data_IF_634780915348
#
_entry.id   IF_634780915348
#
_cell.length_a   1.000
_cell.length_b   1.000
_cell.length_c   1.000
_cell.angle_alpha   90.00
_cell.angle_beta   90.00
_cell.angle_gamma   90.00
#
_symmetry.space_group_name_H-M   'P 1'
#
loop_
_entity.id
_entity.type
_entity.pdbx_description
1 polymer ?
#
# COMPACT_ATOMS: atom_id res chain seq x y z
N UNK A 1 20.13 39.72 -1.18
CA UNK A 1 19.70 38.75 -1.70
C UNK A 1 19.67 37.59 -1.14
N UNK A 2 20.03 37.25 0.14
CA UNK A 2 19.96 36.18 0.64
C UNK A 2 18.42 35.93 1.79
N UNK A 3 18.43 37.38 2.36
CA UNK A 3 16.94 36.86 3.09
C UNK A 3 15.58 36.89 2.77
N UNK A 4 15.36 37.32 1.45
CA UNK A 4 14.20 37.10 0.63
C UNK A 4 14.20 35.63 0.27
N UNK A 5 14.85 34.89 0.22
CA UNK A 5 14.94 33.59 -0.25
C UNK A 5 14.57 32.65 1.55
N UNK A 6 15.04 32.88 2.25
CA UNK A 6 14.72 32.26 3.23
C UNK A 6 13.71 32.65 3.81
N UNK A 7 13.16 33.60 3.63
CA UNK A 7 11.57 34.32 4.31
C UNK A 7 10.93 33.38 3.45
N UNK A 8 11.11 33.27 1.72
CA UNK A 8 10.14 32.52 1.20
C UNK A 8 10.22 31.01 1.28
N UNK A 9 11.05 30.19 1.80
CA UNK A 9 11.42 28.67 2.06
C UNK A 9 10.63 28.89 3.21
N UNK A 10 10.78 29.61 4.34
CA UNK A 10 9.65 29.17 5.34
C UNK A 10 8.51 29.59 5.46
N UNK A 11 8.08 30.10 4.12
CA UNK A 11 6.53 30.40 3.81
C UNK A 11 6.11 29.12 3.27
N UNK A 12 6.73 28.53 2.33
CA UNK A 12 6.53 27.38 1.44
C UNK A 12 6.79 26.37 2.52
N UNK A 13 7.45 26.21 3.38
CA UNK A 13 7.41 25.12 4.70
C UNK A 13 6.26 25.23 5.52
N UNK A 14 5.73 26.47 5.74
CA UNK A 14 4.82 26.75 6.51
C UNK A 14 3.20 26.81 5.74
N UNK A 15 3.42 26.66 4.78
CA UNK A 15 2.02 26.20 4.01
C UNK A 15 1.97 25.09 3.34
N UNK A 16 3.10 24.57 3.54
CA UNK A 16 3.41 22.84 3.44
C UNK A 16 2.33 22.26 4.27
N UNK A 17 2.82 23.05 5.41
CA UNK A 17 2.66 21.56 7.31
C UNK A 17 1.29 22.11 7.29
N UNK A 18 0.55 23.48 6.61
CA UNK A 18 -0.90 23.76 6.86
C UNK A 18 -1.98 23.24 5.74
N UNK A 19 -1.41 23.13 4.37
CA UNK A 19 -1.91 22.12 3.57
C UNK A 19 -2.05 20.88 3.49
N UNK A 20 -1.40 20.07 4.57
CA UNK A 20 -1.34 18.86 4.89
C UNK A 20 -2.43 18.75 6.29
N UNK A 21 -2.23 20.09 7.24
CA UNK A 21 -3.29 19.59 8.16
C UNK A 21 -4.35 19.72 7.68
N UNK A 22 -5.26 20.58 6.19
CA UNK A 22 -6.18 20.52 5.47
C UNK A 22 -6.84 19.32 5.00
N UNK A 23 -6.17 18.43 4.85
CA UNK A 23 -6.38 17.11 3.86
C UNK A 23 -7.03 16.44 4.68
N UNK A 24 -6.99 16.34 5.85
CA UNK A 24 -7.51 15.09 6.95
C UNK A 24 -8.78 15.34 7.29
N UNK A 25 -9.98 15.89 6.80
CA UNK A 25 -10.99 16.26 7.35
C UNK A 25 -11.96 14.89 6.61
N UNK A 26 -11.90 13.89 7.58
CA UNK A 26 -12.83 12.51 6.81
C UNK A 26 -12.24 11.57 7.16
N UNK A 27 -11.58 11.43 8.48
CA UNK A 27 -11.22 9.83 8.69
C UNK A 27 -12.10 9.74 10.01
N UNK A 28 -13.79 9.71 9.62
CA UNK A 28 -15.07 9.24 10.61
C UNK A 28 -15.17 7.98 10.23
N UNK A 29 -14.15 6.80 11.21
CA UNK A 29 -14.78 5.64 11.13
C UNK A 29 -13.56 4.13 10.91
N UNK A 30 -12.24 4.63 10.88
CA UNK A 30 -11.40 3.36 9.81
C UNK A 30 -10.83 2.59 11.33
N UNK A 31 -10.58 2.65 12.59
CA UNK A 31 -10.34 1.70 13.11
C UNK A 31 -10.96 0.43 14.04
N UNK A 32 -12.11 0.04 13.53
CA UNK A 32 -13.15 -1.01 13.97
C UNK A 32 -12.78 -2.00 12.98
N UNK A 33 -11.96 -1.68 11.76
CA UNK A 33 -12.31 -2.65 10.42
C UNK A 33 -11.56 -2.92 9.78
N UNK A 34 -10.20 -2.33 10.41
CA UNK A 34 -8.82 -2.59 9.23
C UNK A 34 -8.73 -3.91 9.50
N UNK A 35 -8.71 -4.67 10.71
CA UNK A 35 -8.41 -6.20 10.40
C UNK A 35 -8.97 -7.24 9.01
N UNK A 36 -10.22 -6.21 8.40
CA UNK A 36 -11.12 -6.71 7.29
C UNK A 36 -10.10 -6.32 5.60
N UNK A 37 -8.90 -5.47 6.34
CA UNK A 37 -8.32 -5.22 5.38
C UNK A 37 -7.20 -6.26 4.20
N UNK A 38 -7.03 -7.11 5.35
CA UNK A 38 -6.32 -8.83 4.80
C UNK A 38 -7.74 -9.59 4.18
N UNK A 39 -9.21 -9.16 3.81
CA UNK A 39 -10.11 -9.77 3.07
C UNK A 39 -9.76 -9.26 1.52
N UNK A 40 -8.72 -8.15 1.31
CA UNK A 40 -8.57 -7.42 -0.45
C UNK A 40 -7.11 -8.98 -0.74
N UNK A 41 -6.66 -9.68 0.06
CA UNK A 41 -5.43 -10.74 -0.51
C UNK A 41 -6.43 -11.97 -0.83
N UNK A 42 -7.73 -12.52 -0.02
CA UNK A 42 -8.34 -13.51 0.21
C UNK A 42 -8.48 -13.63 -1.86
N UNK A 43 -9.15 -13.41 -2.85
CA UNK A 43 -9.24 -13.52 -3.74
C UNK A 43 -7.94 -14.28 -4.20
N UNK A 44 -6.96 -13.63 -4.40
CA UNK A 44 -5.44 -14.44 -4.71
C UNK A 44 -4.84 -15.20 -3.97
N UNK A 45 -5.52 -15.58 -2.39
CA UNK A 45 -5.01 -16.71 -2.17
C UNK A 45 -6.17 -18.13 -2.26
N UNK A 46 -7.16 -17.89 -2.95
CA UNK A 46 -7.92 -18.88 -3.57
C UNK A 46 -7.93 -19.19 -4.91
N UNK A 47 -7.46 -18.15 -5.93
CA UNK A 47 -6.70 -18.38 -6.73
C UNK A 47 -5.50 -18.91 -6.67
N UNK A 48 -4.48 -18.90 -6.02
CA UNK A 48 -3.13 -19.24 -5.51
C UNK A 48 -2.91 -20.99 -4.46
N UNK A 49 -3.93 -20.86 -3.84
CA UNK A 49 -4.47 -21.95 -3.03
C UNK A 49 -5.13 -23.56 -3.74
N UNK A 50 -5.58 -22.71 -5.22
CA UNK A 50 -5.93 -24.00 -6.04
C UNK A 50 -5.09 -24.44 -6.71
N UNK A 51 -4.15 -25.47 -5.99
CA UNK A 51 -2.62 -26.13 -7.23
C UNK A 51 -1.83 -25.34 -7.61
N UNK A 52 -1.20 -24.01 -7.41
CA UNK A 52 -0.37 -23.50 -8.31
C UNK A 52 1.19 -24.38 -7.64
N UNK A 53 1.32 -25.37 -7.14
CA UNK A 53 2.26 -26.07 -7.87
C UNK A 53 1.75 -26.96 -9.01
N UNK A 54 1.19 -26.82 -9.67
CA UNK A 54 0.95 -27.69 -11.22
C UNK A 54 1.28 -26.98 -12.08
N UNK A 55 2.26 -27.50 -12.90
CA UNK A 55 3.01 -27.57 -14.26
C UNK A 55 3.22 -26.29 -14.90
N UNK A 56 4.87 -26.39 -14.32
CA UNK A 56 5.85 -25.30 -15.36
C UNK A 56 5.77 -25.36 -16.87
N UNK A 57 4.54 -25.70 -17.03
CA UNK A 57 4.33 -25.70 -18.83
C UNK A 57 2.19 -25.32 -18.50
N UNK A 58 2.19 -23.35 -18.44
CA UNK A 58 1.18 -23.20 -18.82
C UNK A 58 1.25 -21.82 -19.39
N UNK A 59 0.64 -21.15 -20.57
CA UNK A 59 0.97 -20.09 -21.32
C UNK A 59 1.54 -18.87 -20.49
N UNK A 60 2.14 -18.01 -21.42
CA UNK A 60 3.21 -16.99 -21.22
C UNK A 60 2.34 -15.93 -20.14
N UNK A 61 0.86 -15.84 -20.27
CA UNK A 61 -0.33 -15.03 -19.75
C UNK A 61 -0.47 -15.39 -18.37
N UNK A 62 -0.10 -16.99 -18.45
CA UNK A 62 -0.49 -17.53 -16.43
C UNK A 62 0.65 -17.06 -15.68
N UNK A 63 1.90 -17.22 -16.54
CA UNK A 63 3.12 -16.85 -15.66
C UNK A 63 3.11 -15.57 -15.21
N UNK A 64 2.48 -14.43 -15.72
CA UNK A 64 2.39 -13.13 -15.77
C UNK A 64 1.35 -12.69 -14.81
N UNK A 65 0.18 -13.74 -15.01
CA UNK A 65 -0.61 -13.32 -13.71
C UNK A 65 -0.34 -13.90 -12.46
N UNK A 66 0.85 -14.91 -12.28
CA UNK A 66 0.76 -15.69 -10.86
C UNK A 66 2.37 -14.61 -10.26
N UNK A 67 2.72 -14.21 -11.36
CA UNK A 67 3.69 -13.42 -10.92
C UNK A 67 2.65 -12.11 -10.05
N UNK A 68 2.32 -11.53 -10.75
CA UNK A 68 1.38 -10.46 -10.12
C UNK A 68 0.80 -10.47 -8.94
N UNK A 69 0.05 -11.99 -9.07
CA UNK A 69 -0.54 -12.63 -7.57
C UNK A 69 0.60 -12.38 -6.69
N UNK A 70 1.43 -12.95 -6.67
CA UNK A 70 2.72 -13.10 -5.67
C UNK A 70 3.13 -11.67 -5.37
N UNK A 71 3.55 -10.46 -6.25
CA UNK A 71 3.87 -9.61 -5.85
C UNK A 71 2.82 -8.86 -4.63
N UNK A 72 1.78 -8.65 -5.29
CA UNK A 72 0.52 -8.29 -4.58
C UNK A 72 0.70 -9.13 -3.20
N UNK A 73 0.67 -10.32 -3.09
CA UNK A 73 0.85 -11.09 -1.99
C UNK A 73 1.88 -10.41 -0.95
N UNK A 74 2.67 -10.62 -1.39
CA UNK A 74 4.44 -10.26 -0.74
C UNK A 74 3.59 -9.39 0.31
N UNK A 75 2.69 -8.60 -0.14
CA UNK A 75 2.53 -6.60 0.97
C UNK A 75 1.66 -7.71 2.00
N UNK A 76 1.06 -8.05 2.05
CA UNK A 76 0.03 -8.91 3.21
C UNK A 76 0.68 -8.76 4.68
N UNK A 77 2.40 -9.74 4.78
CA UNK A 77 2.84 -9.86 6.12
C UNK A 77 3.17 -8.14 6.20
N UNK A 78 3.61 -7.08 5.74
CA UNK A 78 3.45 -5.70 5.55
C UNK A 78 1.97 -5.14 6.42
N UNK A 79 1.31 -5.33 5.68
CA UNK A 79 0.07 -4.79 5.92
C UNK A 79 -0.22 -5.29 7.65
N UNK A 80 -0.16 -6.41 7.93
CA UNK A 80 -0.94 -7.18 9.00
C UNK A 80 0.14 -6.70 10.10
N UNK A 81 1.41 -6.19 10.19
CA UNK A 81 2.28 -5.56 10.99
C UNK A 81 2.49 -4.86 11.57
N UNK A 82 1.70 -4.16 10.53
CA UNK A 82 1.19 -2.57 10.60
C UNK A 82 -0.10 -2.34 11.35
N UNK A 83 -0.94 -3.17 11.13
CA UNK A 83 -2.45 -3.47 11.79
C UNK A 83 -1.92 -3.75 13.47
N UNK A 84 -1.08 -4.66 13.68
CA UNK A 84 -0.83 -5.44 14.76
C UNK A 84 -0.20 -4.11 15.74
N UNK A 85 0.59 -3.26 14.86
CA UNK A 85 1.26 -1.65 15.63
C UNK A 85 0.18 -1.07 15.95
N UNK A 86 -0.30 -0.56 14.94
CA UNK A 86 -1.66 -0.31 15.65
C UNK A 86 -3.03 -0.35 16.66
N UNK A 87 -3.20 -1.80 16.54
CA UNK A 87 -3.96 -2.61 18.00
C UNK A 87 -3.54 -2.11 18.88
N UNK A 88 -1.99 -2.57 19.09
CA UNK A 88 -1.06 -2.29 20.56
C UNK A 88 -1.43 -0.90 20.93
N UNK A 89 -1.18 0.44 19.75
CA UNK A 89 -1.65 1.68 20.34
C UNK A 89 -3.08 1.71 20.73
N UNK A 90 -4.24 1.35 20.12
CA UNK A 90 -5.25 1.57 20.34
C UNK A 90 -5.76 0.71 21.81
N UNK A 91 -5.40 -0.59 22.43
CA UNK A 91 -5.35 -1.06 23.16
C UNK A 91 -4.41 -0.57 24.70
N UNK A 92 -3.53 0.37 24.20
CA UNK A 92 -2.92 1.79 24.99
C UNK A 92 -3.69 2.60 25.48
N UNK A 93 -4.79 3.37 23.95
CA UNK A 93 -5.61 4.13 24.55
C UNK A 93 -6.70 3.86 25.24
N UNK A 94 -7.46 2.47 25.40
CA UNK A 94 -7.96 2.17 26.03
C UNK A 94 -7.75 2.07 27.69
N UNK A 95 -6.68 2.50 27.81
CA UNK A 95 -6.34 2.51 29.14
C UNK A 95 -6.10 3.96 29.66
N UNK A 96 -5.64 5.23 28.55
CA UNK A 96 -5.57 6.57 29.15
C UNK A 96 -6.49 6.86 30.18
N UNK A 97 -5.81 8.04 30.90
CA UNK A 97 -6.84 8.71 31.78
C UNK A 97 -6.99 9.98 31.60
N UNK A 98 -6.20 10.73 30.08
CA UNK A 98 -6.17 11.98 29.69
C UNK A 98 -7.45 11.60 28.41
N UNK A 99 -8.35 11.97 28.10
CA UNK A 99 -9.25 11.19 27.02
C UNK A 99 -8.81 12.51 25.89
N UNK A 100 -8.54 13.78 25.96
CA UNK A 100 -8.06 14.86 25.12
C UNK A 100 -6.45 14.11 24.58
N UNK A 101 -5.86 13.53 25.25
CA UNK A 101 -4.36 13.71 24.93
C UNK A 101 -4.93 11.87 24.03
N UNK A 102 -5.88 10.86 24.40
CA UNK A 102 -5.83 9.54 24.07
C UNK A 102 -6.78 9.80 22.00
N UNK A 103 -7.75 10.86 22.10
CA UNK A 103 -8.21 11.71 21.03
C UNK A 103 -7.22 12.09 20.34
N UNK A 104 -6.22 12.67 21.03
CA UNK A 104 -5.13 13.35 19.41
C UNK A 104 -4.28 12.24 19.10
N UNK A 105 -3.91 11.65 20.09
CA UNK A 105 -3.20 10.12 19.47
C UNK A 105 -3.32 8.74 18.54
N UNK A 106 -4.75 8.72 18.63
CA UNK A 106 -6.30 8.49 17.91
C UNK A 106 -5.72 9.07 17.00
N UNK A 107 -6.43 10.23 16.77
CA UNK A 107 -6.12 11.11 15.04
C UNK A 107 -4.48 10.59 14.67
N UNK A 108 -3.94 11.05 14.96
CA UNK A 108 -2.52 11.22 14.55
C UNK A 108 -2.29 9.35 14.06
N UNK A 109 -2.73 8.43 14.97
CA UNK A 109 -2.49 7.23 14.38
C UNK A 109 -3.19 6.59 13.19
N UNK A 110 -4.36 7.68 12.70
CA UNK A 110 -5.53 7.40 11.49
C UNK A 110 -4.43 7.92 10.52
N UNK A 111 -3.94 9.43 10.86
CA UNK A 111 -3.66 9.76 9.63
C UNK A 111 -2.38 8.81 9.20
N UNK A 112 -1.42 8.63 10.34
CA UNK A 112 -0.21 7.58 9.67
C UNK A 112 -0.44 6.49 9.58
N UNK A 113 -1.60 5.44 9.51
CA UNK A 113 -2.19 4.74 9.10
C UNK A 113 -2.70 4.56 7.30
N UNK A 114 -3.41 6.22 7.27
CA UNK A 114 -3.85 6.51 5.88
C UNK A 114 -1.80 6.62 5.33
N UNK A 115 -1.40 7.87 5.61
CA UNK A 115 -0.47 7.74 5.19
C UNK A 115 0.57 6.62 4.84
N UNK A 116 0.48 5.43 5.66
CA UNK A 116 1.23 3.98 5.13
C UNK A 116 0.74 3.54 4.47
N UNK A 117 -0.85 2.92 4.08
CA UNK A 117 -0.91 2.50 3.28
C UNK A 117 -1.44 3.01 1.48
N UNK A 118 -0.78 4.52 1.64
CA UNK A 118 -1.02 5.19 -0.19
C UNK A 118 0.62 4.63 -0.22
N UNK A 119 1.50 4.77 0.88
CA UNK A 119 3.20 4.13 0.70
C UNK A 119 3.31 2.93 0.02
N UNK A 120 2.71 2.01 0.90
CA UNK A 120 2.32 0.74 0.29
C UNK A 120 1.85 0.53 -0.97
N UNK A 121 0.36 0.92 -1.64
CA UNK A 121 0.32 1.16 -3.16
C UNK A 121 1.30 2.06 -3.65
N UNK A 122 1.76 3.09 -3.43
CA UNK A 122 3.03 3.54 -4.38
C UNK A 122 4.09 2.32 -4.83
N UNK A 123 4.49 1.38 -3.74
CA UNK A 123 5.53 0.67 -4.20
C UNK A 123 4.78 -0.30 -4.96
N UNK A 124 3.82 -0.68 -4.83
CA UNK A 124 2.84 -1.56 -5.74
C UNK A 124 2.99 -0.51 -7.50
N UNK A 125 2.64 0.72 -7.37
CA UNK A 125 2.60 1.60 -8.78
C UNK A 125 3.83 1.56 -9.15
N UNK A 126 5.21 1.65 -8.33
CA UNK A 126 6.01 1.46 -8.91
C UNK A 126 6.26 0.45 -9.48
N UNK A 127 6.40 -0.81 -9.16
CA UNK A 127 6.49 -2.12 -9.95
C UNK A 127 5.50 -2.00 -11.41
N UNK A 128 4.62 -2.01 -10.98
CA UNK A 128 3.14 -1.89 -12.60
C UNK A 128 4.24 -0.44 -13.53
N UNK A 129 4.63 0.39 -13.04
CA UNK A 129 5.51 0.88 -14.41
C UNK A 129 7.35 0.44 -15.06
N UNK A 130 7.67 -0.35 -13.95
CA UNK A 130 8.96 -1.15 -13.89
C UNK A 130 8.39 -2.31 -15.35
N UNK A 131 7.33 -2.91 -14.45
CA UNK A 131 6.84 -4.02 -15.76
C UNK A 131 6.38 -3.83 -16.42
N UNK A 132 5.54 -2.55 -16.73
CA UNK A 132 4.93 -2.00 -18.48
C UNK A 132 6.47 -1.51 -19.16
N UNK A 133 6.99 -1.34 -18.62
CA UNK A 133 8.46 -0.51 -19.19
C UNK A 133 9.65 -1.82 -19.88
N UNK A 134 9.31 -2.63 -18.94
CA UNK A 134 9.80 -3.90 -19.71
C UNK A 134 8.94 -4.78 -20.95
N UNK A 135 8.05 -4.72 -20.88
CA UNK A 135 6.71 -5.51 -21.70
C UNK A 135 6.76 -4.48 -22.81
N UNK A 136 6.97 -2.99 -22.96
CA UNK A 136 6.74 -2.42 -24.08
C UNK A 136 7.59 -0.88 -24.09
N UNK A 137 8.93 -1.66 -24.57
CA UNK A 137 10.20 -0.61 -24.20
C UNK A 137 9.79 0.28 -26.03
N UNK A 138 8.92 0.34 -26.38
CA UNK A 138 8.56 1.54 -27.49
C UNK A 138 7.83 2.82 -27.18
N UNK A 139 7.09 2.63 -25.37
CA UNK A 139 6.03 3.04 -24.69
C UNK A 139 4.98 4.04 -26.22
N UNK A 140 3.74 3.10 -26.37
CA UNK A 140 2.81 3.91 -27.14
C UNK A 140 1.50 4.24 -25.92
N UNK A 141 0.67 5.08 -26.03
CA UNK A 141 -0.23 5.46 -25.35
C UNK A 141 -1.62 3.90 -24.86
N UNK A 142 -1.72 3.47 -26.53
CA UNK A 142 -2.18 2.46 -26.65
C UNK A 142 -2.14 0.89 -26.23
N UNK A 143 -0.98 0.90 -26.35
CA UNK A 143 -0.21 -0.40 -24.87
C UNK A 143 -0.78 -0.29 -23.80
N UNK A 144 -0.24 1.03 -23.31
CA UNK A 144 -0.49 1.65 -21.92
C UNK A 144 -1.82 1.05 -21.77
N UNK A 145 -2.67 1.98 -22.01
CA UNK A 145 -4.35 1.35 -22.00
C UNK A 145 -4.81 -0.30 -22.02
N UNK A 146 -3.89 -1.12 -22.91
CA UNK A 146 -4.06 -2.35 -22.65
C UNK A 146 -3.35 -3.12 -21.95
N UNK A 147 -2.29 -2.87 -21.41
CA UNK A 147 -1.99 -3.24 -20.27
C UNK A 147 -2.43 -2.61 -18.84
N UNK A 148 -2.96 -1.71 -18.91
CA UNK A 148 -3.71 -1.45 -17.80
C UNK A 148 -4.93 -2.10 -17.61
N UNK A 149 -5.46 -3.08 -18.44
CA UNK A 149 -6.99 -3.48 -17.89
C UNK A 149 -6.64 -4.94 -17.85
N UNK A 150 -5.36 -5.59 -18.21
CA UNK A 150 -4.79 -7.07 -17.75
C UNK A 150 -3.79 -7.15 -16.62
N UNK A 151 -3.31 -5.72 -16.11
CA UNK A 151 -2.50 -5.56 -15.34
C UNK A 151 -3.18 -5.63 -13.58
N UNK A 152 -2.97 -6.42 -12.32
CA UNK A 152 -3.66 -6.48 -11.70
C UNK A 152 -2.90 -5.82 -10.52
N UNK A 153 -1.94 -5.39 -10.85
CA UNK A 153 -0.90 -4.13 -9.79
C UNK A 153 -1.82 -3.11 -9.91
N UNK A 154 -2.58 -2.59 -11.16
CA UNK A 154 -3.23 -1.39 -11.33
C UNK A 154 -4.81 -1.00 -10.23
N UNK A 155 -5.16 -2.39 -9.79
CA UNK A 155 -6.33 -2.43 -8.86
C UNK A 155 -5.48 -1.41 -7.80
N UNK A 156 -4.27 -1.83 -7.43
CA UNK A 156 -3.93 -0.63 -5.94
C UNK A 156 -3.38 0.35 -6.34
N UNK A 157 -3.73 0.76 -7.59
CA UNK A 157 -2.75 2.36 -8.08
C UNK A 157 -4.22 3.37 -7.32
N UNK A 158 -3.34 3.88 -6.94
CA UNK A 158 -4.32 5.28 -6.01
C UNK A 158 -5.49 5.08 -5.68
N UNK A 159 -5.17 3.96 -4.81
CA UNK A 159 -5.88 3.44 -3.40
C UNK A 159 -5.13 3.17 -2.38
N UNK A 160 -5.76 3.59 -1.34
CA UNK A 160 -5.18 2.93 0.20
C UNK A 160 -5.73 1.81 0.83
N UNK A 161 -4.55 0.72 0.82
CA UNK A 161 -4.93 -0.89 1.02
C UNK A 161 -5.52 -0.39 2.70
N UNK A 162 -5.52 0.25 3.31
CA UNK A 162 -6.32 0.32 4.93
C UNK A 162 -7.23 1.13 5.12
N UNK A 163 -7.93 1.90 3.76
CA UNK A 163 -8.99 2.91 3.94
C UNK A 163 -9.99 2.37 2.97
N UNK A 164 -9.27 1.98 1.94
CA UNK A 164 -10.08 1.39 0.66
C UNK A 164 -9.85 -0.30 0.12
N UNK A 165 -9.56 -1.63 1.22
CA UNK A 165 -9.17 -2.87 0.83
C UNK A 165 -10.83 -3.26 0.38
N UNK A 166 -12.08 -2.70 0.53
CA UNK A 166 -13.41 -3.56 0.05
C UNK A 166 -13.28 -3.13 -1.76
N UNK A 167 -12.41 -2.00 -2.40
CA UNK A 167 -12.45 -1.58 -3.55
C UNK A 167 -11.50 -2.57 -4.08
N UNK A 168 -10.31 -2.37 -3.46
CA UNK A 168 -8.89 -3.27 -3.91
C UNK A 168 -9.74 -4.80 -4.18
N UNK A 169 -10.36 -5.35 -3.05
CA UNK A 169 -11.04 -6.71 -3.58
C UNK A 169 -11.82 -7.08 -4.45
N UNK A 170 -12.91 -6.61 -4.58
CA UNK A 170 -13.47 -5.64 -5.63
C UNK A 170 -13.22 -5.83 -7.23
N UNK A 171 -12.18 -5.00 -7.32
CA UNK A 171 -10.88 -4.98 -8.60
C UNK A 171 -10.34 -5.47 -8.86
N UNK A 172 -9.65 -7.27 -7.96
CA UNK A 172 -8.90 -7.96 -8.01
C UNK A 172 -9.91 -9.32 -8.49
N UNK A 173 -11.18 -9.34 -7.81
CA UNK A 173 -12.12 -10.12 -7.88
C UNK A 173 -12.76 -10.15 -9.62
N UNK A 174 -12.79 -9.23 -9.54
CA UNK A 174 -13.35 -8.78 -10.66
C UNK A 174 -12.04 -9.14 -12.45
N UNK A 175 -11.17 -8.77 -12.20
CA UNK A 175 -9.75 -9.38 -12.90
C UNK A 175 -8.96 -10.53 -12.90
N UNK A 176 -9.61 -11.06 -12.17
CA UNK A 176 -9.59 -12.60 -11.86
C UNK A 176 -10.66 -13.74 -12.52
N UNK A 177 -11.86 -13.10 -12.53
CA UNK A 177 -12.93 -13.64 -12.81
C UNK A 177 -12.97 -13.34 -14.67
N UNK A 178 -12.26 -12.41 -15.06
CA UNK A 178 -12.14 -12.35 -16.50
C UNK A 178 -10.97 -11.49 -16.86
N UNK A 179 -9.98 -12.88 -17.10
CA UNK A 179 -8.21 -12.07 -17.01
C UNK A 179 -8.47 -12.01 -18.64
N UNK A 180 -7.53 -10.81 -18.88
CA UNK A 180 -7.43 -10.03 -20.23
C UNK A 180 -6.00 -10.85 -20.57
N UNK A 181 -5.71 -11.59 -21.68
CA UNK A 181 -4.56 -12.07 -22.50
C UNK A 181 -3.37 -10.78 -22.64
N UNK A 182 -2.69 -11.08 -22.67
CA UNK A 182 -1.47 -9.57 -23.53
C UNK A 182 -0.60 -10.79 -24.45
N UNK A 183 -0.65 -10.59 -25.41
CA UNK A 183 -0.18 -11.66 -26.62
C UNK A 183 1.45 -11.41 -26.52
N UNK A 184 2.31 -12.38 -26.06
CA UNK A 184 3.92 -11.65 -26.28
C UNK A 184 4.19 -11.21 -24.76
N UNK A 185 3.67 -11.58 -23.71
CA UNK A 185 4.18 -10.77 -22.43
C UNK A 185 4.98 -12.03 -21.70
N UNK A 186 6.64 -12.09 -21.94
CA UNK A 186 7.81 -12.80 -21.45
C UNK A 186 7.89 -12.16 -20.29
N UNK A 187 7.38 -12.84 -19.36
CA UNK A 187 7.84 -12.67 -18.11
C UNK A 187 9.60 -13.17 -17.48
N UNK A 188 10.62 -12.90 -17.66
CA UNK A 188 11.93 -13.44 -17.61
C UNK A 188 12.01 -13.70 -15.84
N UNK A 189 12.43 -15.23 -16.06
CA UNK A 189 12.75 -15.45 -13.90
C UNK A 189 14.15 -14.05 -13.73
N UNK A 190 15.02 -13.36 -14.63
CA UNK A 190 15.42 -12.43 -14.18
C UNK A 190 14.74 -11.49 -13.51
N UNK A 191 13.61 -11.11 -14.62
CA UNK A 191 12.81 -9.73 -14.76
C UNK A 191 11.62 -9.65 -13.50
N UNK A 192 11.11 -11.35 -12.84
CA UNK A 192 10.68 -11.51 -11.85
C UNK A 192 11.55 -11.28 -10.65
N UNK A 193 12.48 -11.63 -10.60
CA UNK A 193 13.36 -11.65 -9.20
C UNK A 193 13.62 -10.28 -9.22
N UNK A 194 14.28 -9.51 -9.81
CA UNK A 194 14.36 -8.03 -10.45
C UNK A 194 13.24 -7.09 -8.92
N UNK A 195 11.64 -7.50 -9.73
CA UNK A 195 10.59 -6.89 -9.47
C UNK A 195 10.36 -7.02 -8.19
N UNK A 196 10.36 -8.39 -7.48
CA UNK A 196 10.38 -8.74 -6.51
C UNK A 196 11.14 -8.32 -5.47
N UNK A 197 12.28 -8.34 -5.56
CA UNK A 197 13.78 -7.56 -4.62
C UNK A 197 13.50 -5.29 -4.38
N UNK A 198 13.07 -5.12 -6.17
CA UNK A 198 12.69 -3.71 -5.74
C UNK A 198 11.17 -3.63 -4.47
N UNK A 199 10.12 -4.57 -4.98
CA UNK A 199 9.52 -4.17 -4.35
C UNK A 199 9.19 -4.55 -2.93
N UNK A 200 10.49 -5.46 -2.39
CA UNK A 200 10.53 -5.57 -1.01
C UNK A 200 11.09 -4.77 -0.31
N UNK A 201 11.74 -4.21 -1.03
CA UNK A 201 13.06 -3.05 -0.90
C UNK A 201 12.32 -1.73 -0.49
N UNK A 202 11.27 -1.32 -1.22
CA UNK A 202 10.43 -0.76 -0.95
C UNK A 202 9.38 -0.61 0.08
N UNK A 203 8.68 -2.08 0.12
CA UNK A 203 8.11 -2.38 1.17
C UNK A 203 8.61 -2.14 2.99
N UNK A 204 9.85 -3.00 2.92
CA UNK A 204 11.01 -2.70 3.91
C UNK A 204 11.26 -0.98 4.19
N UNK A 205 11.43 -0.30 3.53
CA UNK A 205 11.65 1.27 3.74
C UNK A 205 10.34 1.64 4.13
N UNK A 206 9.06 1.58 2.89
CA UNK A 206 8.08 2.29 3.87
C UNK A 206 7.93 1.79 5.25
N UNK A 207 7.74 0.80 5.80
CA UNK A 207 7.54 -0.04 6.69
C UNK A 207 8.39 0.52 8.12
N UNK A 208 9.41 0.75 7.34
CA UNK A 208 10.70 1.38 8.48
C UNK A 208 10.23 2.73 9.42
N UNK A 209 9.52 3.73 7.91
CA UNK A 209 9.42 4.64 8.62
C UNK A 209 7.99 4.98 9.23
N UNK A 210 7.42 3.95 8.89
CA UNK A 210 5.73 3.91 9.47
C UNK A 210 6.05 3.32 11.04
N UNK A 211 6.87 2.15 11.26
CA UNK A 211 7.12 1.68 12.39
C UNK A 211 7.73 2.47 13.38
N UNK A 212 8.77 3.53 13.00
CA UNK A 212 9.33 4.75 13.81
C UNK A 212 7.93 5.46 14.29
N UNK A 213 7.36 5.87 13.23
CA UNK A 213 6.16 7.02 13.69
C UNK A 213 5.35 6.03 14.37
N UNK A 214 4.94 4.88 14.19
CA UNK A 214 3.94 4.24 15.22
C UNK A 214 4.32 4.05 16.35
N UNK A 215 5.46 3.49 16.33
CA UNK A 215 6.38 3.33 18.10
C UNK A 215 6.69 5.04 18.52
N UNK A 216 6.44 6.08 18.51
CA UNK A 216 6.41 7.19 19.03
C UNK A 216 4.88 7.58 19.29
N UNK A 217 3.72 7.35 18.55
CA UNK A 217 2.51 7.01 18.68
C UNK A 217 2.15 6.35 20.06
N UNK A 218 2.54 4.94 20.01
CA UNK A 218 2.41 3.96 21.30
C UNK A 218 3.12 4.52 22.43
N UNK A 219 4.18 5.31 22.66
CA UNK A 219 4.72 5.85 24.02
C UNK A 219 4.11 6.74 24.24
N UNK A 220 3.16 7.56 23.34
CA UNK A 220 2.49 9.11 23.93
C UNK A 220 1.26 8.31 24.33
N UNK A 221 0.43 7.01 23.66
CA UNK A 221 -0.80 6.25 24.46
C UNK A 221 -0.40 5.59 25.75
N UNK A 222 0.51 5.19 25.97
CA UNK A 222 1.37 4.14 26.61
C UNK A 222 1.76 4.86 28.06
N UNK A 223 2.60 5.82 27.93
CA UNK A 223 3.20 7.04 28.79
C UNK A 223 3.01 8.04 29.40
N UNK A 224 2.21 8.59 28.03
CA UNK A 224 1.96 10.34 28.65
C UNK A 224 0.14 10.15 28.79
N UNK A 225 -0.51 10.03 27.74
CA UNK A 225 -1.94 9.75 28.39
C UNK A 225 -2.33 9.15 29.35
N UNK A 226 -1.81 8.28 30.06
CA UNK A 226 -1.61 8.07 31.84
C UNK A 226 -1.37 8.52 32.47
N UNK A 227 -1.20 9.62 32.52
CA UNK A 227 -0.65 10.65 33.63
C UNK A 227 -1.52 11.62 33.76
#
# INVERSE_FOLDING_TARGET
>A
SNIELVYKMKWIVIALSVLCVYCFVGIDGAAKDRQDTLQAFQPLKKAGGGKVQRKLIAGESELFVALQSELILSQEQYVQQTIDDESNIRNALEQADDTDCAGFVATATDSLMALGGISFSNCVAMIDEEMFANLYPSTSNTERQEYAKASMLTALRGLNIFTEASTIRTKLEAMLTAPIAIDGVSTTVQLSSILRSALNDCLIAARALLKQSLGGAYTQADTICTQ
#
